data_IF_620983092067
#
_entry.id   IF_620983092067
#
_cell.length_a   1.000
_cell.length_b   1.000
_cell.length_c   1.000
_cell.angle_alpha   90.00
_cell.angle_beta   90.00
_cell.angle_gamma   90.00
#
_symmetry.space_group_name_H-M   'P 1'
#
loop_
_entity.id
_entity.type
_entity.pdbx_description
1 polymer ?
#
# COMPACT_ATOMS: atom_id res chain seq x y z
N UNK A 1 -22.25 9.95 2.63
CA UNK A 1 -20.86 9.76 3.93
C UNK A 1 -20.95 8.76 5.07
N UNK A 2 -20.37 7.61 5.26
CA UNK A 2 -20.48 6.57 6.26
C UNK A 2 -19.63 7.18 7.30
N UNK A 3 -20.38 7.50 8.65
CA UNK A 3 -19.56 7.81 9.53
C UNK A 3 -19.34 6.79 10.57
N UNK A 4 -18.07 6.86 11.24
CA UNK A 4 -17.86 5.42 12.02
C UNK A 4 -17.75 6.61 13.17
N UNK A 5 -18.31 5.82 14.82
CA UNK A 5 -17.86 6.08 15.96
C UNK A 5 -17.36 4.92 16.60
N UNK A 6 -16.12 5.64 17.55
CA UNK A 6 -15.17 5.30 17.84
C UNK A 6 -15.45 5.76 19.78
N UNK A 7 -15.65 4.69 20.42
CA UNK A 7 -15.69 5.23 21.56
C UNK A 7 -14.49 5.41 22.23
N UNK A 8 -13.92 6.42 22.83
CA UNK A 8 -12.84 6.49 23.40
C UNK A 8 -12.72 6.24 24.96
N UNK A 9 -11.48 6.11 25.89
CA UNK A 9 -11.03 5.68 27.19
C UNK A 9 -12.02 6.77 28.11
N UNK A 10 -12.53 7.99 27.66
CA UNK A 10 -12.84 8.89 27.85
C UNK A 10 -14.88 8.93 28.40
N UNK A 11 -15.13 7.81 27.42
CA UNK A 11 -16.50 7.93 27.30
C UNK A 11 -17.17 8.75 26.18
N UNK A 12 -16.49 9.48 25.36
CA UNK A 12 -17.02 10.28 24.32
C UNK A 12 -16.50 9.70 22.98
N UNK A 13 -17.71 9.81 22.12
CA UNK A 13 -17.48 9.18 20.87
C UNK A 13 -16.99 9.76 19.81
N UNK A 14 -15.75 9.89 19.19
CA UNK A 14 -15.71 10.42 18.37
C UNK A 14 -16.49 9.70 16.73
N UNK A 15 -16.14 10.84 16.13
CA UNK A 15 -16.92 10.64 14.84
C UNK A 15 -16.12 11.21 13.65
N UNK A 16 -16.03 9.72 13.02
CA UNK A 16 -14.61 9.80 11.59
C UNK A 16 -15.47 9.74 10.75
N UNK A 17 -15.72 10.29 9.85
CA UNK A 17 -15.72 10.27 8.19
C UNK A 17 -14.80 9.17 7.32
N UNK A 18 -15.41 8.20 6.69
CA UNK A 18 -14.58 6.83 6.35
C UNK A 18 -14.90 7.36 5.08
N UNK A 19 -12.59 7.05 4.67
CA UNK A 19 -13.03 7.66 3.11
C UNK A 19 -13.24 7.06 1.89
N UNK A 20 -13.51 7.71 1.61
CA UNK A 20 -14.55 6.99 0.01
C UNK A 20 -13.49 6.43 -0.82
N UNK A 21 -13.76 5.53 -1.52
CA UNK A 21 -13.36 4.33 -2.25
C UNK A 21 -12.69 5.47 -3.36
N UNK A 22 -13.42 6.11 -4.18
CA UNK A 22 -12.61 7.14 -4.99
C UNK A 22 -11.27 7.39 -4.32
N UNK A 23 -11.29 8.60 -3.07
CA UNK A 23 -10.48 9.51 -2.90
C UNK A 23 -9.22 8.16 -2.35
N UNK A 24 -9.32 6.89 -1.91
CA UNK A 24 -8.47 5.46 -1.55
C UNK A 24 -7.65 5.22 -3.15
N UNK A 25 -8.43 5.64 -3.90
CA UNK A 25 -8.01 5.20 -5.95
C UNK A 25 -7.10 5.49 -6.17
N UNK A 26 -7.64 7.13 -5.89
CA UNK A 26 -6.51 8.22 -6.06
C UNK A 26 -5.34 8.43 -5.33
N UNK A 27 -5.69 8.51 -4.23
CA UNK A 27 -4.48 7.92 -3.51
C UNK A 27 -3.15 7.17 -3.87
N UNK A 28 -3.66 5.74 -4.26
CA UNK A 28 -2.99 4.39 -4.77
C UNK A 28 -2.11 5.01 -6.31
N UNK A 29 -3.18 5.81 -7.28
CA UNK A 29 -2.75 5.95 -7.98
C UNK A 29 -1.60 7.14 -8.09
N UNK A 30 -1.78 8.32 -7.27
CA UNK A 30 -0.18 9.01 -6.97
C UNK A 30 0.52 8.39 -6.40
N UNK A 31 0.59 7.37 -5.33
CA UNK A 31 1.62 6.61 -4.84
C UNK A 31 2.25 5.96 -5.92
N UNK A 32 1.60 5.19 -7.04
CA UNK A 32 2.20 4.15 -8.23
C UNK A 32 2.95 5.49 -9.14
N UNK A 33 2.39 6.14 -9.37
CA UNK A 33 2.81 7.43 -10.27
C UNK A 33 4.53 7.68 -9.31
N UNK A 34 4.29 7.90 -8.28
CA UNK A 34 5.90 8.18 -7.81
C UNK A 34 6.84 6.80 -8.09
N UNK A 35 6.30 5.18 -7.67
CA UNK A 35 7.11 4.27 -7.49
C UNK A 35 7.51 4.13 -9.17
N UNK A 36 6.84 4.32 -9.84
CA UNK A 36 6.86 4.41 -11.15
C UNK A 36 8.16 5.46 -11.58
N UNK A 37 7.78 6.66 -11.50
CA UNK A 37 9.12 7.60 -11.62
C UNK A 37 10.55 7.39 -10.80
N UNK A 38 9.48 6.60 -9.69
CA UNK A 38 11.58 6.24 -9.11
C UNK A 38 12.01 5.38 -9.71
N UNK A 39 11.39 4.01 -10.29
CA UNK A 39 11.87 2.91 -10.73
C UNK A 39 12.24 3.41 -12.46
N UNK A 40 11.86 4.39 -13.23
CA UNK A 40 12.35 5.00 -14.33
C UNK A 40 13.47 5.31 -14.32
N UNK A 41 13.86 5.92 -13.26
CA UNK A 41 14.98 7.46 -12.78
C UNK A 41 15.75 6.20 -12.25
N UNK A 42 16.08 5.34 -11.34
CA UNK A 42 16.66 3.99 -11.11
C UNK A 42 17.22 3.47 -12.25
N UNK A 43 15.98 3.03 -13.40
CA UNK A 43 16.57 1.82 -14.68
C UNK A 43 17.87 2.42 -15.00
N UNK A 44 17.45 4.43 -15.40
CA UNK A 44 18.09 5.14 -16.36
C UNK A 44 19.43 5.08 -15.66
N UNK A 45 19.36 5.74 -14.58
CA UNK A 45 20.91 5.98 -13.74
C UNK A 45 21.65 4.85 -13.62
N UNK A 46 21.00 3.72 -13.36
CA UNK A 46 22.15 2.30 -13.02
C UNK A 46 22.84 1.90 -14.33
N UNK A 47 21.75 1.42 -15.29
CA UNK A 47 21.92 0.84 -16.86
C UNK A 47 22.18 1.88 -17.93
N UNK A 48 21.48 3.36 -17.86
CA UNK A 48 21.98 4.53 -18.54
C UNK A 48 23.26 5.05 -18.59
N UNK A 49 23.93 5.55 -17.32
CA UNK A 49 24.71 6.52 -16.76
C UNK A 49 25.65 5.62 -15.92
N UNK A 50 25.53 4.49 -15.43
CA UNK A 50 26.80 3.70 -14.76
C UNK A 50 27.10 2.66 -15.59
N UNK A 51 26.25 2.10 -16.44
CA UNK A 51 26.47 0.96 -17.59
C UNK A 51 26.89 -0.28 -17.46
N UNK A 52 26.03 -0.82 -16.07
CA UNK A 52 26.75 -1.61 -15.02
C UNK A 52 26.06 -2.96 -16.05
N UNK A 53 27.45 -3.91 -16.29
CA UNK A 53 27.56 -5.13 -16.61
C UNK A 53 26.38 -5.91 -15.89
N UNK A 54 26.12 -7.21 -16.35
CA UNK A 54 24.72 -7.90 -16.43
C UNK A 54 25.26 -9.04 -15.06
N UNK A 55 26.56 -9.03 -14.33
CA UNK A 55 27.35 -9.68 -13.84
C UNK A 55 26.41 -9.02 -12.49
N UNK A 56 25.74 -7.80 -12.15
CA UNK A 56 25.50 -7.26 -11.45
C UNK A 56 23.65 -6.95 -11.06
N UNK A 57 23.09 -7.50 -12.41
CA UNK A 57 21.70 -7.46 -12.38
C UNK A 57 20.93 -8.07 -10.75
N UNK A 58 21.26 -9.33 -10.01
CA UNK A 58 20.94 -9.25 -9.31
C UNK A 58 21.06 -8.48 -7.52
N UNK A 59 22.18 -7.45 -7.93
CA UNK A 59 22.41 -6.11 -6.99
C UNK A 59 21.38 -4.82 -7.23
N UNK A 60 21.24 -5.12 -8.31
CA UNK A 60 20.42 -3.80 -9.24
C UNK A 60 19.05 -4.20 -9.07
N UNK A 61 18.92 -5.40 -9.01
CA UNK A 61 16.83 -5.62 -8.50
C UNK A 61 17.38 -5.40 -7.02
N UNK A 62 18.04 -5.20 -6.18
CA UNK A 62 18.00 -5.59 -4.80
C UNK A 62 17.87 -4.00 -4.66
N UNK A 63 18.51 -2.91 -4.94
CA UNK A 63 18.77 -1.71 -4.59
C UNK A 63 17.46 -1.03 -5.12
N UNK A 64 16.86 -1.63 -6.54
CA UNK A 64 15.81 -1.55 -6.65
C UNK A 64 14.36 -1.17 -5.95
N UNK A 65 14.22 -3.18 -6.11
CA UNK A 65 13.21 -3.55 -5.17
C UNK A 65 12.78 -3.38 -4.03
N UNK A 66 14.07 -3.16 -2.82
CA UNK A 66 13.63 -3.32 -1.99
C UNK A 66 13.41 -1.40 -0.90
N UNK A 67 13.56 -0.48 -1.70
CA UNK A 67 12.74 0.71 -1.42
C UNK A 67 11.30 1.06 -1.98
N UNK A 68 11.06 -0.07 -2.83
CA UNK A 68 9.41 0.61 -3.21
C UNK A 68 8.74 -0.57 -2.40
N UNK A 69 9.17 -1.99 -2.01
CA UNK A 69 8.63 -2.92 -1.34
C UNK A 69 8.13 -2.22 0.01
N UNK A 70 9.41 -1.27 1.07
CA UNK A 70 9.47 -0.73 1.85
C UNK A 70 8.52 0.59 1.86
N UNK A 71 8.53 0.79 0.68
CA UNK A 71 7.80 2.70 0.60
C UNK A 71 6.23 2.83 1.23
N UNK A 72 5.23 2.14 1.72
CA UNK A 72 3.77 2.13 1.81
C UNK A 72 4.22 2.10 3.79
N UNK A 73 5.51 1.06 4.15
CA UNK A 73 5.35 0.92 5.63
C UNK A 73 6.41 2.47 5.98
N UNK A 74 7.18 2.55 5.49
CA UNK A 74 8.12 3.59 6.06
C UNK A 74 7.15 5.06 5.98
N UNK A 75 6.86 5.32 4.63
CA UNK A 75 5.83 6.27 4.78
C UNK A 75 4.57 6.53 6.13
N UNK A 76 4.01 5.32 6.05
CA UNK A 76 2.69 5.04 7.23
C UNK A 76 3.38 5.05 8.46
N UNK A 77 4.67 4.87 8.77
CA UNK A 77 5.11 4.74 10.22
C UNK A 77 6.05 6.58 10.48
N UNK A 78 6.68 7.02 9.17
CA UNK A 78 6.75 8.54 9.52
C UNK A 78 6.09 9.41 9.13
N UNK A 79 5.02 9.20 8.61
CA UNK A 79 3.60 10.48 8.65
C UNK A 79 2.61 9.94 9.19
N UNK A 80 2.66 9.38 9.91
CA UNK A 80 1.46 9.10 11.00
C UNK A 80 0.38 8.84 10.18
N UNK A 81 0.35 7.43 9.92
CA UNK A 81 -0.54 6.74 8.88
C UNK A 81 -0.87 7.12 7.44
N UNK A 82 0.14 8.46 6.61
CA UNK A 82 0.01 8.26 5.47
C UNK A 82 1.05 8.28 4.76
N UNK A 83 0.59 7.52 3.15
CA UNK A 83 1.60 7.72 2.98
C UNK A 83 1.22 9.27 1.93
N UNK A 84 2.32 9.26 0.36
CA UNK A 84 2.43 10.62 -0.14
C UNK A 84 1.36 11.06 -0.57
N UNK A 85 0.58 10.18 -1.25
CA UNK A 85 -0.49 9.61 -1.53
C UNK A 85 -1.65 10.56 -0.83
N UNK A 86 -1.82 9.40 -0.03
CA UNK A 86 -2.48 10.20 0.99
C UNK A 86 -2.82 10.66 1.64
N UNK A 87 -1.98 11.81 2.16
CA UNK A 87 -1.68 13.06 2.04
C UNK A 87 -2.30 13.93 1.55
N UNK A 88 -1.73 14.00 -0.10
CA UNK A 88 -2.37 14.81 -1.04
C UNK A 88 -4.33 14.48 -1.10
N UNK A 89 -4.05 13.66 -0.70
CA UNK A 89 -5.49 13.20 -0.57
C UNK A 89 -7.06 13.46 0.50
N UNK A 90 -5.77 13.91 1.59
CA UNK A 90 -5.95 14.35 3.18
C UNK A 90 -6.87 13.31 3.66
N UNK A 91 -6.42 11.55 3.70
CA UNK A 91 -6.81 10.67 4.40
C UNK A 91 -6.07 10.43 4.79
N UNK A 92 -6.06 9.17 6.20
CA UNK A 92 -5.08 8.55 7.10
C UNK A 92 -5.68 7.55 7.89
N UNK A 93 -4.70 6.38 7.72
CA UNK A 93 -5.07 5.14 8.77
C UNK A 93 -5.56 5.41 10.07
N UNK A 94 -5.90 5.01 10.56
CA UNK A 94 -6.37 5.09 12.27
C UNK A 94 -6.61 3.90 12.83
N UNK A 95 -5.99 3.68 13.91
CA UNK A 95 -6.87 2.50 14.52
C UNK A 95 -8.44 2.24 14.77
N UNK A 96 -8.92 1.49 15.06
CA UNK A 96 -10.28 0.99 15.59
C UNK A 96 -10.58 1.38 16.96
N UNK A 97 -9.58 1.33 18.00
CA UNK A 97 -9.48 1.95 19.02
C UNK A 97 -9.59 3.29 19.43
N UNK A 98 -9.28 4.29 18.21
CA UNK A 98 -9.66 5.64 18.04
C UNK A 98 -8.53 6.32 18.34
N UNK A 99 -7.55 5.37 18.69
CA UNK A 99 -5.92 6.40 18.44
C UNK A 99 -5.03 6.10 17.01
N UNK A 100 -4.10 6.71 16.97
CA UNK A 100 -2.79 6.23 16.28
C UNK A 100 -2.41 4.70 15.93
N UNK A 101 -2.50 4.43 13.98
CA UNK A 101 -1.85 2.82 14.43
C UNK A 101 -0.51 2.50 15.39
N UNK A 102 -0.77 1.48 15.66
CA UNK A 102 0.43 0.88 16.25
C UNK A 102 1.63 0.12 15.09
N UNK A 103 2.90 0.22 15.18
CA UNK A 103 3.58 -0.24 14.49
C UNK A 103 3.64 -1.86 14.01
N UNK A 104 2.64 -2.52 15.01
CA UNK A 104 2.53 -4.26 14.98
C UNK A 104 0.98 -4.64 13.43
N UNK A 105 0.23 -2.81 13.89
CA UNK A 105 -0.75 -2.82 12.78
C UNK A 105 -0.46 -2.26 11.25
N UNK A 106 0.37 -1.43 11.27
CA UNK A 106 0.90 -1.12 10.11
C UNK A 106 2.08 -2.20 9.43
N UNK A 107 2.73 -3.20 10.22
CA UNK A 107 3.34 -4.44 10.06
C UNK A 107 2.21 -5.59 9.16
N UNK A 108 1.24 -5.59 9.93
CA UNK A 108 -0.19 -6.92 9.42
C UNK A 108 -0.06 -5.88 8.02
N UNK A 109 -0.59 -4.73 7.97
CA UNK A 109 -1.08 -4.28 6.83
C UNK A 109 -0.29 -4.21 5.45
N UNK A 110 0.94 -3.84 5.98
CA UNK A 110 1.94 -4.20 4.90
C UNK A 110 2.88 -5.66 4.38
N UNK A 111 1.82 -6.77 5.25
CA UNK A 111 2.77 -8.14 5.28
C UNK A 111 1.38 -8.68 4.30
N UNK A 112 0.70 -8.36 4.63
CA UNK A 112 -0.70 -8.80 3.86
C UNK A 112 -1.05 -7.57 1.92
N UNK A 113 -0.47 -6.78 2.41
CA UNK A 113 0.09 -5.84 1.12
C UNK A 113 1.23 -7.02 0.27
N UNK A 114 1.97 -7.31 0.71
CA UNK A 114 3.42 -7.73 0.24
C UNK A 114 2.87 -9.02 -0.23
N UNK A 115 2.16 -9.64 0.75
CA UNK A 115 1.54 -11.38 -0.31
C UNK A 115 1.02 -11.00 -1.38
N UNK A 116 0.07 -10.12 -1.57
CA UNK A 116 -0.34 -9.26 -2.77
C UNK A 116 0.91 -9.51 -3.95
N UNK A 117 1.51 -8.47 -3.99
CA UNK A 117 2.73 -8.12 -4.50
C UNK A 117 3.79 -9.02 -4.90
N UNK A 118 4.17 -9.88 -3.52
CA UNK A 118 4.96 -11.04 -3.82
C UNK A 118 4.70 -12.10 -4.47
N UNK A 119 2.90 -12.60 -4.63
CA UNK A 119 3.21 -13.72 -5.65
C UNK A 119 3.49 -13.22 -6.95
N UNK A 120 2.72 -11.68 -7.07
CA UNK A 120 3.62 -11.60 -8.43
C UNK A 120 4.94 -11.22 -8.90
N UNK A 121 5.81 -10.60 -7.56
CA UNK A 121 7.24 -10.75 -7.83
C UNK A 121 7.67 -12.44 -8.45
N UNK A 122 7.16 -13.50 -7.36
CA UNK A 122 6.96 -14.66 -7.57
C UNK A 122 7.19 -15.34 -9.52
N UNK A 123 5.78 -14.54 -9.64
CA UNK A 123 5.55 -15.30 -10.89
C UNK A 123 6.36 -14.59 -11.72
N UNK A 124 6.90 -13.10 -11.63
CA UNK A 124 7.53 -12.51 -12.96
C UNK A 124 8.95 -13.11 -12.77
N UNK A 125 9.30 -13.74 -11.60
CA UNK A 125 11.02 -14.25 -11.97
C UNK A 125 10.88 -15.97 -12.26
N UNK A 126 9.77 -16.89 -12.43
CA UNK A 126 9.58 -18.20 -12.12
C UNK A 126 8.41 -18.42 -13.31
N UNK A 127 7.73 -17.72 -13.45
CA UNK A 127 6.32 -17.91 -14.76
C UNK A 127 6.77 -17.20 -15.62
N UNK A 128 5.42 -17.48 -16.61
CA UNK A 128 5.21 -16.87 -17.72
C UNK A 128 4.53 -15.65 -17.57
N UNK A 129 4.84 -14.10 -17.89
CA UNK A 129 4.62 -13.08 -18.18
C UNK A 129 3.21 -12.89 -17.81
N UNK A 130 2.08 -13.74 -18.75
CA UNK A 130 1.38 -13.59 -19.43
C UNK A 130 0.42 -14.45 -17.55
N UNK A 131 1.00 -15.03 -16.77
CA UNK A 131 0.62 -15.80 -15.44
C UNK A 131 0.10 -14.76 -14.15
N UNK A 132 1.90 -14.15 -14.71
CA UNK A 132 1.84 -12.95 -13.58
C UNK A 132 0.84 -11.60 -13.74
N UNK A 133 0.75 -11.41 -15.10
CA UNK A 133 -0.53 -10.24 -15.60
C UNK A 133 -1.76 -10.75 -14.99
N UNK A 134 -2.47 -12.08 -15.17
CA UNK A 134 -3.47 -12.60 -14.94
C UNK A 134 -3.38 -12.94 -13.67
N UNK A 135 -2.71 -12.83 -12.37
CA UNK A 135 -2.62 -13.03 -11.25
C UNK A 135 -3.18 -11.41 -10.16
N UNK A 136 -2.47 -10.82 -11.04
CA UNK A 136 -2.63 -9.60 -10.80
C UNK A 136 -3.86 -9.05 -10.71
N UNK A 137 -4.59 -9.26 -12.15
CA UNK A 137 -5.50 -8.73 -12.40
C UNK A 137 -6.55 -9.60 -11.75
N UNK A 138 -6.43 -10.58 -11.21
CA UNK A 138 -7.79 -11.46 -10.47
C UNK A 138 -7.87 -10.71 -9.16
N UNK A 139 -6.27 -10.86 -8.04
CA UNK A 139 -5.96 -9.89 -7.45
C UNK A 139 -6.69 -8.40 -7.01
N UNK A 140 -6.30 -7.84 -8.12
CA UNK A 140 -6.74 -6.77 -8.29
C UNK A 140 -8.41 -5.80 -7.85
N UNK A 141 -8.42 -7.08 -8.95
CA UNK A 141 -10.50 -7.48 -8.54
C UNK A 141 -10.80 -7.60 -7.53
N UNK A 142 -10.45 -8.92 -6.99
CA UNK A 142 -10.92 -8.93 -5.66
C UNK A 142 -10.65 -8.16 -4.51
N UNK A 143 -9.41 -7.90 -4.93
CA UNK A 143 -9.60 -6.17 -3.72
C UNK A 143 -10.34 -5.31 -3.82
N UNK A 144 -11.01 -4.71 -5.07
CA UNK A 144 -11.74 -3.73 -5.52
C UNK A 144 -13.22 -4.73 -4.72
N UNK A 145 -13.08 -6.08 -5.35
CA UNK A 145 -14.96 -6.43 -4.45
C UNK A 145 -14.50 -6.40 -3.50
N UNK A 146 -13.67 -6.94 -2.43
CA UNK A 146 -13.61 -6.49 -1.08
C UNK A 146 -14.46 -5.39 -0.11
N UNK A 147 -13.08 -4.42 -0.50
CA UNK A 147 -13.66 -3.11 -0.43
C UNK A 147 -14.83 -2.52 -0.67
N UNK A 148 -15.46 -2.78 -1.57
CA UNK A 148 -17.06 -2.72 -2.21
C UNK A 148 -18.48 -3.14 -1.48
N UNK A 149 -17.73 -4.10 -0.87
CA UNK A 149 -18.91 -5.14 -0.57
C UNK A 149 -18.63 -4.70 0.98
N UNK A 150 -17.18 -4.04 2.36
CA UNK A 150 -16.91 -4.01 3.04
C UNK A 150 -17.88 -2.79 3.69
N UNK A 151 -18.54 -3.17 4.71
CA UNK A 151 -19.64 -1.82 5.02
C UNK A 151 -18.35 -0.24 5.43
N UNK A 152 -17.76 -1.00 6.09
CA UNK A 152 -15.89 0.21 6.34
C UNK A 152 -15.66 0.53 5.26
N UNK A 153 -15.64 0.38 3.97
CA UNK A 153 -14.52 0.15 2.72
C UNK A 153 -13.16 -0.30 2.87
N UNK A 154 -13.02 -0.92 3.85
CA UNK A 154 -11.33 -1.97 4.12
C UNK A 154 -11.31 -2.94 3.35
N UNK A 155 -9.86 -2.46 3.57
CA UNK A 155 -8.91 -3.99 2.64
C UNK A 155 -8.46 -4.82 3.77
N UNK A 156 -8.51 -6.37 3.12
CA UNK A 156 -8.04 -7.35 4.13
C UNK A 156 -7.06 -6.97 4.77
N UNK A 157 -5.69 -6.39 4.98
CA UNK A 157 -5.03 -5.51 5.37
C UNK A 157 -5.63 -4.53 6.51
N UNK A 158 -6.20 -3.97 5.72
CA UNK A 158 -7.03 -2.70 7.05
C UNK A 158 -8.07 -4.16 8.12
N UNK A 159 -8.71 -4.85 7.48
CA UNK A 159 -9.54 -6.19 8.55
C UNK A 159 -8.77 -6.66 9.74
N UNK A 160 -7.19 -7.42 9.28
CA UNK A 160 -6.69 -7.92 9.73
C UNK A 160 -5.83 -7.14 10.61
N UNK A 161 -5.46 -5.78 10.18
CA UNK A 161 -4.70 -4.75 11.56
C UNK A 161 -5.59 -4.23 12.10
N UNK A 162 -7.21 -4.16 12.30
CA UNK A 162 -7.71 -3.62 13.32
C UNK A 162 -7.69 -2.03 13.01
N UNK A 163 -7.87 -2.09 11.98
CA UNK A 163 -7.62 -0.34 11.19
C UNK A 163 -8.59 0.57 10.19
N UNK A 164 -8.62 1.84 10.01
CA UNK A 164 -9.69 1.96 9.45
C UNK A 164 -9.37 3.19 8.57
N UNK A 165 -9.13 3.64 7.21
CA UNK A 165 -8.90 4.97 6.78
C UNK A 165 -9.98 6.03 6.55
N UNK A 166 -9.76 7.42 7.21
CA UNK A 166 -10.28 8.03 7.02
C UNK A 166 -9.52 9.78 6.44
#
# INVERSE_FOLDING_TARGET
MSIIQIPTNFNIDIEFEIAEFHKRLLAYLIDLTILILYLVGMLYILIGSLQLKEDYIGMLILVVMVPMLFYSLLTELWMNGQTIGKKIMRIRVISLDGGEANLAQYLTRWFLRFYEWGFIMFFFFYGSLSLGFLILFIGGVASVIIISITTKNQRLGDMAGGTVVV
#
